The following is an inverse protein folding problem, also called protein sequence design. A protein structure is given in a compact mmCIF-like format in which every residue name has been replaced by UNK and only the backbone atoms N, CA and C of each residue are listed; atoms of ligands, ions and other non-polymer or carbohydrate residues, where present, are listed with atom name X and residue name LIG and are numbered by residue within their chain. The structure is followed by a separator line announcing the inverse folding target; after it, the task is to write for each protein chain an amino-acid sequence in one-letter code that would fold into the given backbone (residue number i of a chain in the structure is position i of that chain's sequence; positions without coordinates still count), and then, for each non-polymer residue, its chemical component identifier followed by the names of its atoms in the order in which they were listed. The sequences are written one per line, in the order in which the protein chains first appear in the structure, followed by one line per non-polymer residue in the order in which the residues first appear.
data_IF_087507155286
#
_entry.id   IF_087507155286
#
_cell.length_a   1.000
_cell.length_b   1.000
_cell.length_c   1.000
_cell.angle_alpha   90.00
_cell.angle_beta   90.00
_cell.angle_gamma   90.00
#
_symmetry.space_group_name_H-M   'P 1'
#
loop_
_entity.id
_entity.type
_entity.pdbx_description
1 polymer ?
#
# COMPACT_ATOMS: atom_id res chain seq x y z
N UNK A 1 -7.87 -2.39 -15.09
CA UNK A 1 -8.45 -1.07 -14.90
C UNK A 1 -7.89 -1.22 -12.86
N UNK A 2 -7.57 -0.79 -12.19
CA UNK A 2 -7.49 -0.81 -10.67
C UNK A 2 -8.43 -0.90 -9.81
N UNK A 3 -8.66 -1.92 -9.36
CA UNK A 3 -10.02 -1.98 -8.39
C UNK A 3 -10.31 -0.83 -7.44
N UNK A 4 -11.18 0.39 -8.05
CA UNK A 4 -11.94 1.06 -6.83
C UNK A 4 -13.23 -0.24 -5.85
N UNK A 5 -13.32 0.09 -4.63
CA UNK A 5 -14.36 -0.83 -4.06
C UNK A 5 -14.97 0.64 -2.80
N UNK A 6 -16.58 0.93 -2.74
CA UNK A 6 -17.14 1.44 -1.63
C UNK A 6 -17.75 0.27 -0.75
N UNK A 7 -17.80 -0.53 -1.14
CA UNK A 7 -18.57 -1.64 -0.26
C UNK A 7 -18.21 -2.81 0.72
N UNK A 8 -19.26 -3.04 2.01
CA UNK A 8 -19.18 -4.02 2.72
C UNK A 8 -18.38 -4.75 2.48
N UNK A 9 -17.96 -5.61 3.41
CA UNK A 9 -16.70 -6.43 3.56
C UNK A 9 -17.26 -8.00 2.36
N UNK A 10 -18.62 -8.04 3.03
CA UNK A 10 -18.85 -9.75 2.55
C UNK A 10 -20.19 -9.34 0.90
N UNK A 11 -19.75 -7.84 0.61
CA UNK A 11 -20.09 -7.76 -1.07
C UNK A 11 -19.12 -7.97 -2.01
N UNK A 12 -17.63 -7.75 -1.89
CA UNK A 12 -16.19 -7.78 -2.09
C UNK A 12 -16.23 -9.49 -2.31
N UNK A 13 -17.06 -10.24 -1.15
CA UNK A 13 -16.64 -11.75 -1.70
C UNK A 13 -17.17 -11.97 -2.49
N UNK A 14 -18.17 -11.54 -3.51
CA UNK A 14 -18.99 -11.87 -4.64
C UNK A 14 -18.34 -11.57 -5.45
N UNK A 15 -17.50 -10.83 -5.62
CA UNK A 15 -16.90 -10.17 -6.86
C UNK A 15 -15.85 -11.31 -7.72
N UNK A 16 -16.23 -10.77 -8.86
CA UNK A 16 -15.37 -11.68 -9.99
C UNK A 16 -13.79 -11.55 -10.46
N UNK A 17 -14.13 -10.44 -11.29
CA UNK A 17 -12.91 -9.31 -11.86
C UNK A 17 -11.81 -9.50 -10.17
N UNK A 18 -10.71 -9.22 -10.32
CA UNK A 18 -9.58 -9.41 -9.60
C UNK A 18 -9.72 -9.93 -8.09
N UNK A 19 -10.68 -11.07 -7.96
CA UNK A 19 -11.22 -11.46 -7.15
C UNK A 19 -10.02 -12.92 -6.65
N UNK A 20 -9.71 -13.37 -5.20
CA UNK A 20 -9.79 -14.37 -5.30
C UNK A 20 -10.00 -15.35 -5.87
N UNK A 21 -11.62 -15.58 -5.85
CA UNK A 21 -11.94 -16.65 -6.76
C UNK A 21 -11.22 -16.90 -8.18
N UNK A 22 -11.66 -16.20 -8.85
CA UNK A 22 -10.59 -15.69 -10.42
C UNK A 22 -9.18 -16.30 -10.12
N UNK A 23 -8.27 -16.01 -8.99
CA UNK A 23 -6.96 -16.11 -8.71
C UNK A 23 -6.57 -17.65 -8.02
N UNK A 24 -7.81 -18.60 -7.48
CA UNK A 24 -7.70 -19.55 -7.03
C UNK A 24 -7.88 -20.95 -7.87
N UNK A 25 -9.01 -20.51 -7.92
CA UNK A 25 -10.40 -21.46 -8.73
C UNK A 25 -9.74 -22.34 -9.55
N UNK A 26 -8.50 -22.52 -10.46
CA UNK A 26 -8.00 -23.44 -11.48
C UNK A 26 -7.81 -24.76 -10.50
N UNK A 27 -6.95 -24.30 -9.32
CA UNK A 27 -5.93 -24.88 -8.58
C UNK A 27 -6.70 -25.30 -7.72
N UNK A 28 -8.15 -24.74 -6.99
CA UNK A 28 -8.80 -25.84 -6.51
C UNK A 28 -9.59 -26.84 -7.06
N UNK A 29 -9.69 -26.62 -8.55
CA UNK A 29 -10.65 -28.06 -9.11
C UNK A 29 -9.56 -29.10 -9.42
N UNK A 30 -8.31 -28.36 -10.09
CA UNK A 30 -7.16 -29.56 -10.27
C UNK A 30 -6.67 -30.28 -8.85
N UNK A 31 -6.56 -29.56 -7.78
CA UNK A 31 -6.89 -30.16 -6.40
C UNK A 31 -7.77 -31.11 -6.52
N UNK A 32 -9.30 -30.84 -6.25
CA UNK A 32 -9.88 -31.84 -6.32
C UNK A 32 -10.00 -33.23 -7.11
N UNK A 33 -9.53 -32.21 -8.47
CA UNK A 33 -9.70 -33.52 -9.25
C UNK A 33 -8.70 -34.64 -8.71
N UNK A 34 -7.39 -33.99 -8.42
CA UNK A 34 -6.37 -34.96 -7.78
C UNK A 34 -6.48 -35.89 -6.56
N UNK A 35 -7.16 -35.33 -5.92
CA UNK A 35 -8.03 -35.94 -4.21
C UNK A 35 -8.34 -36.87 -4.85
N UNK A 36 -9.98 -36.46 -5.74
CA UNK A 36 -11.21 -38.17 -5.99
C UNK A 36 -10.31 -38.86 -6.70
N UNK A 37 -9.20 -38.91 -7.48
CA UNK A 37 -8.69 -39.46 -8.58
C UNK A 37 -7.58 -40.80 -7.31
N UNK A 38 -7.03 -39.99 -6.54
CA UNK A 38 -6.71 -41.01 -5.56
C UNK A 38 -7.58 -41.58 -4.62
N UNK A 39 -8.59 -40.83 -4.32
CA UNK A 39 -9.51 -41.70 -3.71
C UNK A 39 -10.27 -42.46 -4.32
N UNK A 40 -10.80 -42.86 -5.43
CA UNK A 40 -11.00 -43.29 -6.50
C UNK A 40 -9.85 -45.22 -6.65
N UNK A 41 -8.65 -44.34 -6.86
CA UNK A 41 -7.94 -45.68 -6.57
C UNK A 41 -7.42 -46.04 -5.12
N UNK A 42 -8.00 -45.74 -4.28
CA UNK A 42 -7.85 -46.39 -2.54
C UNK A 42 -9.39 -47.42 -2.52
N UNK A 43 -10.54 -47.07 -3.62
CA UNK A 43 -11.48 -47.33 -2.93
C UNK A 43 -11.95 -48.80 -4.39
N UNK A 44 -11.21 -49.02 -5.32
CA UNK A 44 -11.64 -49.70 -6.40
C UNK A 44 -10.57 -50.68 -6.48
N UNK A 45 -8.88 -50.16 -6.70
CA UNK A 45 -7.81 -50.78 -7.08
C UNK A 45 -6.94 -51.51 -5.66
N UNK A 46 -7.64 -50.81 -4.76
CA UNK A 46 -6.27 -51.17 -3.28
C UNK A 46 -6.92 -52.76 -2.23
N UNK A 47 -6.22 -53.59 -2.32
CA UNK A 47 -7.15 -54.77 -1.72
C UNK A 47 -6.38 -54.03 0.09
N UNK A 48 -7.24 -54.90 1.07
CA UNK A 48 -7.50 -54.87 2.63
C UNK A 48 -5.89 -54.75 3.37
N UNK A 49 -5.44 -55.32 2.66
CA UNK A 49 -3.73 -55.30 3.19
C UNK A 49 -2.63 -54.01 2.59
N UNK A 50 -3.34 -53.64 1.37
CA UNK A 50 -2.53 -52.44 0.55
C UNK A 50 -3.33 -51.10 1.53
N UNK A 51 -4.61 -51.17 1.50
CA UNK A 51 -4.86 -50.40 2.45
C UNK A 51 -4.46 -49.94 3.23
N UNK A 52 -4.22 -50.73 4.43
CA UNK A 52 -3.36 -50.58 5.54
C UNK A 52 -2.09 -49.85 5.13
N UNK A 53 -1.05 -50.43 4.84
CA UNK A 53 -0.22 -49.67 3.65
C UNK A 53 -0.33 -48.20 3.94
N UNK A 54 -1.15 -48.02 2.65
CA UNK A 54 -1.43 -46.93 2.50
C UNK A 54 -2.52 -45.72 3.51
N UNK A 55 -2.99 -46.21 4.57
CA UNK A 55 -3.10 -45.03 6.05
C UNK A 55 -1.78 -45.51 6.34
N UNK A 56 -0.81 -46.15 6.70
CA UNK A 56 0.42 -45.91 6.79
C UNK A 56 1.38 -44.68 6.49
N UNK A 57 0.97 -44.43 4.93
CA UNK A 57 1.44 -43.07 4.15
C UNK A 57 0.82 -42.02 4.94
N UNK A 58 -0.50 -42.50 4.91
CA UNK A 58 -1.48 -41.03 5.00
C UNK A 58 -1.17 -40.66 6.54
N UNK A 59 -0.36 -41.25 7.37
CA UNK A 59 0.04 -40.52 8.80
C UNK A 59 1.56 -40.09 8.37
N UNK A 60 1.99 -40.89 7.35
CA UNK A 60 3.03 -40.72 7.52
C UNK A 60 3.43 -39.01 7.10
N UNK A 61 2.64 -38.79 6.27
CA UNK A 61 2.25 -36.97 5.10
C UNK A 61 1.71 -36.61 6.18
N UNK A 62 0.49 -36.65 7.14
CA UNK A 62 0.06 -35.98 7.82
C UNK A 62 1.31 -35.25 9.14
N UNK A 63 2.10 -36.23 9.49
CA UNK A 63 3.53 -35.81 10.08
C UNK A 63 4.21 -34.84 9.26
N UNK A 64 4.76 -35.43 8.19
CA UNK A 64 5.30 -34.25 7.11
C UNK A 64 4.77 -32.81 7.09
N UNK A 65 3.10 -32.50 7.19
CA UNK A 65 2.42 -31.06 6.58
C UNK A 65 2.61 -30.64 8.23
N UNK A 66 3.27 -30.94 9.42
CA UNK A 66 3.26 -30.18 10.85
C UNK A 66 4.64 -29.48 10.65
N UNK A 67 5.89 -30.04 9.91
CA UNK A 67 7.27 -29.09 9.55
C UNK A 67 7.41 -28.05 9.12
N UNK A 68 5.91 -27.71 7.95
CA UNK A 68 6.30 -26.58 6.91
C UNK A 68 5.44 -25.88 7.75
N UNK A 69 6.02 -24.54 7.94
CA UNK A 69 5.13 -23.36 8.91
C UNK A 69 4.87 -22.33 7.10
N UNK A 70 4.09 -22.64 6.79
CA UNK A 70 3.63 -21.64 5.90
C UNK A 70 3.16 -20.27 5.85
N UNK A 71 2.24 -20.42 6.85
CA UNK A 71 2.36 -18.91 7.47
C UNK A 71 2.91 -18.17 7.89
N UNK A 72 4.45 -18.35 8.35
CA UNK A 72 5.38 -17.73 8.60
C UNK A 72 6.43 -17.12 7.18
N UNK A 73 6.33 -18.11 6.16
CA UNK A 73 7.03 -17.90 5.25
C UNK A 73 6.41 -16.95 4.16
N UNK A 74 4.88 -17.21 4.03
CA UNK A 74 4.18 -16.40 3.13
C UNK A 74 3.57 -14.86 3.65
N UNK A 75 3.92 -14.56 5.09
CA UNK A 75 3.97 -14.07 5.63
C UNK A 75 5.01 -12.75 5.71
N UNK A 76 6.28 -13.29 5.90
CA UNK A 76 7.25 -12.30 5.29
C UNK A 76 7.39 -12.44 3.75
N UNK A 77 6.93 -13.23 2.92
CA UNK A 77 7.38 -12.82 1.46
C UNK A 77 6.26 -11.95 1.04
N UNK A 78 4.94 -12.26 1.32
CA UNK A 78 3.46 -11.14 1.08
C UNK A 78 4.01 -9.55 1.13
N UNK A 79 4.55 -9.49 2.49
CA UNK A 79 4.82 -8.42 3.54
C UNK A 79 5.83 -7.63 2.96
N UNK A 80 6.91 -8.18 1.89
CA UNK A 80 7.81 -7.53 1.33
C UNK A 80 7.59 -7.06 -0.17
N UNK A 81 6.44 -8.16 -0.85
CA UNK A 81 5.81 -8.00 -1.92
C UNK A 81 5.12 -6.82 -1.84
N UNK A 82 4.15 -6.31 -0.52
CA UNK A 82 3.18 -5.53 -0.38
C UNK A 82 3.93 -3.72 -0.49
N UNK A 83 4.80 -3.89 0.24
CA UNK A 83 5.84 -2.48 0.77
C UNK A 83 6.47 -2.01 -0.70
N UNK A 84 6.96 -3.03 -1.42
CA UNK A 84 7.85 -2.81 -2.70
C UNK A 84 6.49 -2.72 -4.08
N UNK A 85 5.12 -3.10 -3.70
CA UNK A 85 4.02 -2.52 -4.44
C UNK A 85 4.33 -1.23 -4.11
N UNK A 86 3.67 -0.26 -2.94
CA UNK A 86 3.79 0.94 -2.77
C UNK A 86 4.88 1.34 -2.79
N UNK A 87 6.10 0.92 -2.61
CA UNK A 87 6.81 2.42 -2.65
C UNK A 87 7.06 2.41 -4.29
N UNK A 88 6.57 1.69 -5.17
CA UNK A 88 6.97 1.64 -6.59
C UNK A 88 5.35 2.89 -7.00
N UNK A 89 4.16 2.42 -6.28
CA UNK A 89 3.29 3.40 -6.58
C UNK A 89 3.79 4.54 -6.24
N UNK A 90 4.38 4.85 -5.09
CA UNK A 90 4.89 6.22 -4.80
C UNK A 90 5.97 7.25 -5.80
N UNK A 91 6.78 6.60 -6.31
CA UNK A 91 7.61 6.99 -7.25
C UNK A 91 7.06 7.21 -8.55
N UNK A 92 5.52 6.90 -8.92
CA UNK A 92 4.96 7.33 -9.90
C UNK A 92 5.41 8.79 -10.18
N UNK A 93 5.69 9.12 -11.22
CA UNK A 93 6.11 11.00 -11.49
C UNK A 93 5.06 11.43 -11.90
N UNK A 94 4.92 12.52 -11.23
CA UNK A 94 3.60 13.45 -11.20
C UNK A 94 4.08 14.95 -11.79
N UNK A 95 4.24 15.48 -13.19
CA UNK A 95 4.17 16.96 -13.60
C UNK A 95 3.96 18.53 -12.48
N UNK A 96 2.81 18.17 -11.62
CA UNK A 96 2.33 18.97 -11.49
C UNK A 96 2.69 20.15 -10.65
N UNK A 97 4.05 19.12 -9.40
CA UNK A 97 4.69 20.45 -8.80
C UNK A 97 5.84 20.95 -9.95
N UNK A 98 6.27 20.34 -11.12
CA UNK A 98 7.40 21.15 -11.65
C UNK A 98 6.67 21.79 -12.64
N UNK A 99 5.21 21.62 -12.70
CA UNK A 99 4.63 22.64 -13.40
C UNK A 99 3.68 24.31 -13.08
N UNK A 100 4.05 23.72 -11.86
CA UNK A 100 3.38 25.00 -11.03
C UNK A 100 4.26 26.14 -11.12
N UNK A 101 5.95 25.49 -10.42
CA UNK A 101 7.53 26.11 -10.63
C UNK A 101 7.19 26.86 -12.17
N UNK A 102 7.06 26.43 -13.29
CA UNK A 102 7.59 26.02 -14.42
C UNK A 102 6.24 27.72 -14.67
N UNK A 103 5.06 27.86 -14.37
CA UNK A 103 3.99 28.83 -14.29
C UNK A 103 4.29 29.82 -13.76
N UNK A 104 5.05 29.80 -12.21
CA UNK A 104 5.40 30.37 -11.43
C UNK A 104 6.63 31.68 -11.94
N UNK A 105 7.83 30.65 -12.78
CA UNK A 105 9.10 31.26 -13.10
C UNK A 105 8.83 32.05 -14.43
N UNK A 106 8.00 31.43 -15.42
CA UNK A 106 7.72 32.15 -16.85
C UNK A 106 6.37 32.63 -16.88
N UNK A 107 6.14 33.93 -16.02
CA UNK A 107 4.85 34.47 -16.20
C UNK A 107 4.76 34.71 -18.33
N UNK A 108 3.68 35.02 -18.48
CA UNK A 108 2.69 35.71 -19.77
C UNK A 108 3.37 34.83 -20.90
N UNK A 109 2.67 35.99 -21.80
CA UNK A 109 2.64 35.35 -23.01
C UNK A 109 3.58 34.84 -24.28
N UNK A 110 4.96 35.85 -23.73
CA UNK A 110 6.19 35.81 -24.21
C UNK A 110 6.91 34.43 -23.84
N UNK A 111 6.15 33.57 -22.57
CA UNK A 111 6.74 32.30 -22.19
C UNK A 111 5.97 31.24 -22.87
N UNK A 112 4.98 31.61 -23.09
CA UNK A 112 3.65 30.44 -23.43
C UNK A 112 4.67 29.32 -23.78
N UNK A 113 5.14 29.07 -24.91
CA UNK A 113 6.13 28.36 -26.07
C UNK A 113 6.63 27.78 -25.45
N UNK A 114 7.58 28.16 -24.15
CA UNK A 114 8.45 27.66 -23.36
C UNK A 114 7.63 26.23 -22.43
N UNK A 115 6.35 27.55 -21.66
CA UNK A 115 5.60 26.08 -21.10
C UNK A 115 5.18 25.55 -21.41
N UNK A 116 4.68 25.12 -22.72
CA UNK A 116 4.33 23.82 -23.65
C UNK A 116 5.19 23.28 -23.86
N UNK A 117 6.18 23.65 -24.28
CA UNK A 117 7.47 22.61 -24.58
C UNK A 117 7.92 22.08 -23.12
N UNK A 118 7.74 22.38 -21.92
CA UNK A 118 8.12 22.15 -21.29
C UNK A 118 6.91 20.89 -20.56
N UNK A 119 5.99 21.14 -20.39
CA UNK A 119 4.59 20.29 -20.40
C UNK A 119 4.60 19.10 -21.35
N UNK A 120 4.63 18.93 -22.87
CA UNK A 120 5.08 18.08 -23.65
C UNK A 120 6.09 17.55 -23.60
N UNK A 121 7.73 17.55 -23.18
CA UNK A 121 8.38 17.21 -22.70
C UNK A 121 8.59 16.35 -21.70
N UNK A 122 7.92 16.68 -20.67
CA UNK A 122 7.27 15.96 -19.20
C UNK A 122 6.62 14.60 -19.73
N UNK A 123 5.79 15.18 -20.75
CA UNK A 123 5.00 13.86 -21.02
C UNK A 123 5.85 12.80 -22.29
N UNK A 124 6.57 13.36 -23.04
CA UNK A 124 7.27 12.72 -23.43
C UNK A 124 8.42 11.51 -23.00
N UNK A 125 9.13 12.09 -21.73
CA UNK A 125 9.75 11.62 -20.93
C UNK A 125 8.97 10.49 -20.28
N UNK A 126 7.76 10.91 -19.67
CA UNK A 126 6.87 9.79 -19.36
C UNK A 126 6.32 8.59 -20.14
N UNK A 127 5.72 8.83 -21.08
CA UNK A 127 5.73 7.99 -22.12
C UNK A 127 6.90 6.78 -22.66
N UNK A 128 8.17 7.66 -23.18
CA UNK A 128 9.55 6.73 -23.40
C UNK A 128 10.03 5.97 -22.18
N UNK A 129 9.56 6.72 -20.80
CA UNK A 129 10.07 5.75 -19.43
C UNK A 129 8.96 4.81 -19.15
N UNK A 130 8.12 4.92 -19.40
CA UNK A 130 6.96 4.02 -19.10
C UNK A 130 6.75 2.90 -20.10
N UNK A 131 7.17 3.00 -21.50
CA UNK A 131 7.15 1.79 -22.11
C UNK A 131 8.31 1.27 -22.14
N UNK A 132 9.50 1.34 -21.40
CA UNK A 132 10.12 0.48 -20.64
C UNK A 132 9.73 -0.39 -19.92
N UNK A 133 9.23 -0.07 -18.68
CA UNK A 133 8.95 -1.04 -17.79
C UNK A 133 7.08 -1.22 -17.86
N UNK A 134 6.26 -0.68 -18.47
CA UNK A 134 4.86 -1.75 -18.79
C UNK A 134 4.77 -1.95 -19.74
N UNK A 135 4.04 -2.89 -19.28
CA UNK A 135 3.61 -3.92 -20.93
C UNK A 135 2.37 -2.96 -21.59
N UNK A 136 1.59 -2.19 -20.83
CA UNK A 136 0.48 -1.69 -21.18
C UNK A 136 1.05 0.07 -22.17
N UNK A 137 1.90 0.54 -21.90
CA UNK A 137 1.93 1.73 -22.22
C UNK A 137 3.06 1.08 -23.32
N UNK A 138 3.70 -0.20 -23.49
CA UNK A 138 4.34 -0.67 -24.84
C UNK A 138 3.66 -0.68 -25.67
N UNK A 139 2.60 -1.60 -25.25
CA UNK A 139 1.66 -1.55 -25.99
C UNK A 139 0.90 -0.81 -27.08
N UNK A 140 0.62 0.71 -26.36
CA UNK A 140 0.37 1.34 -26.37
C UNK A 140 1.58 2.52 -27.44
N UNK A 141 2.54 2.44 -27.25
CA UNK A 141 3.52 3.08 -28.02
C UNK A 141 4.65 2.00 -28.38
N UNK A 142 4.45 0.99 -29.55
CA UNK A 142 5.61 0.38 -29.58
C UNK A 142 6.99 0.55 -30.48
N UNK A 143 6.84 1.78 -30.87
CA UNK A 143 7.87 2.05 -31.72
C UNK A 143 7.78 3.92 -31.44
N UNK A 144 9.14 4.69 -31.66
CA UNK A 144 9.10 5.89 -31.29
C UNK A 144 8.04 6.83 -32.46
N UNK A 145 8.07 5.98 -33.64
CA UNK A 145 6.83 6.96 -34.53
C UNK A 145 5.55 7.07 -34.18
N UNK A 146 4.81 6.48 -33.22
CA UNK A 146 3.75 6.86 -32.67
C UNK A 146 4.09 7.35 -31.46
N UNK A 147 4.86 7.63 -30.81
CA UNK A 147 4.84 9.67 -30.27
C UNK A 147 4.98 10.27 -31.09
N UNK A 148 5.35 10.60 -31.99
CA UNK A 148 5.17 11.37 -33.47
C UNK A 148 3.72 11.35 -33.90
N UNK A 149 3.29 10.48 -34.38
CA UNK A 149 1.90 10.08 -34.49
C UNK A 149 1.09 10.83 -33.25
N UNK A 150 1.32 10.61 -31.92
CA UNK A 150 0.49 11.32 -31.08
C UNK A 150 0.98 12.90 -30.50
N UNK A 151 1.87 13.20 -31.82
CA UNK A 151 1.85 14.88 -30.82
C UNK A 151 3.01 14.68 -30.02
N UNK A 152 3.03 13.99 -29.55
CA UNK A 152 4.10 13.79 -28.12
C UNK A 152 6.03 14.62 -28.67
N UNK A 153 5.91 14.31 -29.34
CA UNK A 153 7.51 14.72 -30.62
C UNK A 153 7.27 15.28 -31.88
N UNK A 154 7.74 16.12 -32.26
CA UNK A 154 7.83 16.62 -33.68
C UNK A 154 8.52 15.56 -34.37
N UNK A 155 8.49 16.02 -35.76
CA UNK A 155 9.61 15.42 -36.62
C UNK A 155 11.06 16.04 -36.60
N UNK A 156 11.59 17.23 -36.57
CA UNK A 156 12.23 17.70 -35.52
C UNK A 156 13.11 16.78 -34.64
N UNK A 157 12.80 17.06 -33.21
CA UNK A 157 12.69 16.19 -32.28
C UNK A 157 12.97 14.56 -32.18
N UNK A 158 12.03 14.21 -33.53
CA UNK A 158 12.17 12.54 -34.03
C UNK A 158 13.60 12.23 -34.38
N UNK A 159 14.03 13.21 -35.50
CA UNK A 159 15.46 13.22 -36.20
C UNK A 159 16.16 12.94 -34.67
N UNK A 160 16.45 14.59 -34.18
CA UNK A 160 17.36 14.52 -33.18
C UNK A 160 17.50 13.29 -32.09
N UNK A 161 16.65 12.73 -31.70
CA UNK A 161 16.03 11.93 -30.55
C UNK A 161 16.80 10.58 -31.23
N UNK A 162 16.71 10.12 -32.79
CA UNK A 162 16.64 8.89 -33.13
C UNK A 162 18.74 8.81 -33.47
N UNK A 163 18.79 10.30 -33.61
CA UNK A 163 20.79 10.19 -34.25
C UNK A 163 21.30 9.72 -32.71
N UNK A 164 20.72 10.37 -31.74
CA UNK A 164 21.81 10.05 -30.38
C UNK A 164 22.14 8.22 -30.52
N UNK A 165 23.26 7.95 -30.35
CA UNK A 165 23.44 6.65 -29.82
C UNK A 165 23.72 6.11 -28.32
N UNK A 166 22.64 5.91 -28.23
CA UNK A 166 22.54 5.27 -26.61
C UNK A 166 22.22 4.11 -26.52
N UNK A 167 23.39 3.27 -26.17
CA UNK A 167 22.53 1.75 -25.93
C UNK A 167 22.18 1.47 -24.61
N UNK A 168 22.17 2.20 -23.85
CA UNK A 168 21.72 1.97 -22.44
C UNK A 168 20.13 2.28 -22.73
N UNK A 169 19.58 2.67 -23.17
CA UNK A 169 18.34 3.25 -23.53
C UNK A 169 18.32 5.28 -23.22
N UNK A 170 17.03 5.60 -24.18
CA UNK A 170 16.84 7.08 -24.48
C UNK A 170 16.03 7.76 -23.73
N UNK A 171 15.59 6.76 -22.35
CA UNK A 171 14.49 7.48 -21.23
C UNK A 171 14.64 8.39 -21.21
N UNK A 172 16.12 9.51 -20.36
CA UNK A 172 16.28 10.43 -20.19
C UNK A 172 16.26 12.16 -20.73
N UNK A 173 16.25 11.60 -22.14
CA UNK A 173 16.30 12.44 -23.59
C UNK A 173 15.80 13.40 -23.16
N UNK A 174 14.52 13.80 -22.73
CA UNK A 174 13.73 14.50 -23.01
C UNK A 174 13.50 15.18 -21.63
N UNK A 175 14.46 14.98 -20.95
CA UNK A 175 14.93 15.81 -19.47
C UNK A 175 16.00 16.35 -19.95
N UNK A 176 16.72 15.97 -20.42
CA UNK A 176 18.45 17.05 -20.51
C UNK A 176 17.38 18.01 -21.45
N UNK A 177 16.36 17.86 -22.77
CA UNK A 177 16.14 19.15 -23.40
C UNK A 177 15.58 20.22 -22.58
N UNK A 178 14.63 19.76 -21.41
CA UNK A 178 13.91 20.40 -20.33
C UNK A 178 14.96 21.42 -19.59
N UNK A 179 16.13 20.95 -19.13
CA UNK A 179 17.33 21.28 -18.56
C UNK A 179 17.97 22.60 -19.18
N UNK A 180 18.20 22.10 -20.74
CA UNK A 180 18.71 22.55 -21.54
C UNK A 180 17.98 24.15 -22.17
N UNK A 181 16.59 23.96 -22.38
CA UNK A 181 15.72 25.31 -22.19
C UNK A 181 15.50 26.37 -20.90
N UNK A 182 15.64 25.37 -19.60
CA UNK A 182 15.95 26.56 -18.80
C UNK A 182 17.09 27.36 -18.77
N UNK A 183 18.23 26.58 -19.17
CA UNK A 183 19.56 27.05 -19.12
C UNK A 183 19.53 28.14 -20.47
N UNK A 184 18.97 28.13 -21.56
CA UNK A 184 18.68 28.81 -22.69
C UNK A 184 17.68 30.24 -21.91
N UNK A 185 16.93 30.01 -21.28
CA UNK A 185 15.75 31.02 -20.15
C UNK A 185 16.67 31.82 -19.32
N UNK A 186 17.40 31.40 -18.69
CA UNK A 186 18.46 32.12 -17.98
C UNK A 186 19.87 32.73 -18.09
N UNK A 187 20.35 32.34 -19.68
CA UNK A 187 20.96 32.87 -20.41
C UNK A 187 20.78 34.04 -21.33
N UNK A 188 19.39 34.32 -21.30
CA UNK A 188 18.35 35.04 -21.88
C UNK A 188 17.73 35.71 -20.89
N UNK A 189 18.44 36.15 -19.58
CA UNK A 189 17.82 36.84 -18.40
C UNK A 189 16.26 36.65 -18.07
N UNK A 190 15.46 35.84 -18.66
CA UNK A 190 14.01 35.73 -18.14
C UNK A 190 13.72 34.78 -17.01
N UNK A 191 14.92 34.24 -16.62
CA UNK A 191 14.82 34.00 -15.24
C UNK A 191 16.09 33.98 -14.41
N UNK A 192 15.67 34.27 -12.95
CA UNK A 192 17.12 34.48 -12.15
C UNK A 192 17.79 33.38 -11.83
N UNK A 193 19.04 33.62 -10.76
CA UNK A 193 19.68 32.23 -10.51
C UNK A 193 18.70 31.08 -9.47
N UNK A 194 17.79 31.52 -8.44
CA UNK A 194 17.24 31.56 -7.24
C UNK A 194 15.82 30.22 -8.48
N UNK A 195 15.36 31.01 -9.41
CA UNK A 195 14.39 30.56 -10.27
C UNK A 195 14.83 29.22 -11.03
N UNK A 196 16.17 29.91 -11.48
CA UNK A 196 16.97 28.44 -12.28
C UNK A 196 17.40 27.23 -11.46
N UNK A 197 17.58 27.56 -9.78
CA UNK A 197 17.52 26.43 -9.12
C UNK A 197 16.33 25.81 -8.40
N UNK A 198 15.30 26.52 -8.15
CA UNK A 198 14.16 25.66 -7.97
C UNK A 198 13.61 25.24 -9.32
N UNK A 199 13.61 25.69 -10.39
CA UNK A 199 12.76 24.91 -11.65
C UNK A 199 13.62 23.44 -11.48
N UNK A 200 15.13 23.69 -11.34
CA UNK A 200 16.06 22.37 -11.57
C UNK A 200 15.32 21.16 -10.59
N UNK A 201 15.59 21.49 -9.59
CA UNK A 201 14.94 20.83 -7.87
C UNK A 201 13.73 20.17 -8.77
N UNK A 202 12.69 20.58 -9.07
CA UNK A 202 11.85 19.77 -9.30
C UNK A 202 11.46 19.01 -10.70
N UNK A 203 12.36 19.45 -11.68
CA UNK A 203 12.69 18.33 -12.91
C UNK A 203 13.88 17.48 -12.34
N UNK A 204 14.84 17.28 -11.15
CA UNK A 204 15.46 15.88 -10.63
C UNK A 204 14.58 15.54 -9.85
N UNK A 205 13.73 15.92 -9.00
CA UNK A 205 12.46 15.45 -8.55
C UNK A 205 11.68 14.71 -9.06
N UNK A 206 11.42 15.11 -10.38
CA UNK A 206 10.20 14.41 -11.16
C UNK A 206 11.02 13.20 -12.28
N UNK A 207 12.80 13.49 -12.79
CA UNK A 207 13.34 12.34 -12.95
C UNK A 207 13.28 11.66 -12.04
N UNK A 208 13.47 11.56 -11.22
CA UNK A 208 14.07 10.72 -9.70
C UNK A 208 13.34 9.60 -9.72
N UNK A 209 11.75 9.95 -9.84
CA UNK A 209 10.61 9.20 -10.32
C UNK A 209 10.72 7.65 -10.70
N UNK A 210 10.97 8.39 -12.27
CA UNK A 210 11.65 7.45 -13.19
C UNK A 210 12.73 6.15 -12.80
N UNK A 211 13.61 7.08 -12.38
CA UNK A 211 14.80 5.95 -12.11
C UNK A 211 15.24 5.34 -11.18
N UNK A 212 13.97 5.32 -10.28
CA UNK A 212 14.05 4.55 -9.15
C UNK A 212 12.95 3.42 -9.61
N UNK A 213 11.60 3.54 -10.69
CA UNK A 213 10.92 2.57 -11.25
C UNK A 213 11.77 1.78 -12.05
N UNK A 214 12.57 1.79 -12.82
CA UNK A 214 13.87 1.16 -13.56
C UNK A 214 14.60 0.57 -12.67
N UNK A 215 14.91 0.87 -11.25
CA UNK A 215 15.80 0.07 -10.24
C UNK A 215 14.66 -0.69 -9.69
N UNK A 216 13.38 -0.71 -9.84
CA UNK A 216 12.41 -1.59 -9.20
C UNK A 216 11.89 -2.51 -9.87
N UNK A 217 12.46 -2.20 -11.52
CA UNK A 217 12.58 -3.47 -12.65
C UNK A 217 13.13 -4.32 -12.69
N UNK A 218 14.36 -3.39 -12.55
CA UNK A 218 15.55 -3.83 -13.05
C UNK A 218 16.32 -5.04 -11.80
N UNK A 219 15.81 -4.39 -10.31
CA UNK A 219 16.17 -5.51 -9.08
C UNK A 219 15.04 -5.97 -8.62
N UNK A 220 14.58 -7.12 -9.12
CA UNK A 220 13.46 -7.88 -9.17
C UNK A 220 13.84 -8.51 -7.25
N UNK A 221 12.37 -9.30 -6.74
CA UNK A 221 12.64 -10.35 -5.45
C UNK A 221 13.31 -11.20 -6.13
N UNK A 222 14.47 -11.58 -5.18
CA UNK A 222 15.68 -12.96 -5.42
C UNK A 222 14.77 -13.79 -6.25
N UNK A 223 15.01 -14.43 -6.89
CA UNK A 223 14.49 -15.56 -8.00
C UNK A 223 14.47 -16.83 -6.45
N UNK A 224 15.43 -17.09 -5.99
CA UNK A 224 15.67 -18.24 -4.90
C UNK A 224 14.64 -18.27 -3.41
N UNK A 225 13.80 -16.69 -3.31
CA UNK A 225 13.07 -16.22 -2.38
C UNK A 225 11.80 -16.61 -3.35
N UNK A 226 11.65 -16.22 -4.48
CA UNK A 226 10.28 -16.23 -4.52
C UNK A 226 9.74 -18.19 -4.68
N UNK A 227 11.18 -18.97 -5.36
CA UNK A 227 11.02 -20.71 -5.41
C UNK A 227 10.93 -21.06 -4.45
N UNK A 228 11.77 -20.38 -3.25
CA UNK A 228 11.47 -21.11 -1.96
C UNK A 228 10.10 -21.14 -1.57
N UNK A 229 9.34 -20.25 -1.28
CA UNK A 229 7.44 -19.96 -1.05
C UNK A 229 6.75 -20.32 -1.89
N UNK A 230 7.06 -21.04 -3.35
CA UNK A 230 6.07 -21.56 -4.03
C UNK A 230 6.39 -22.73 -4.22
N UNK A 231 7.45 -23.46 -3.95
CA UNK A 231 7.68 -24.69 -3.64
C UNK A 231 7.29 -25.46 -2.12
N UNK A 232 7.64 -24.81 -1.00
CA UNK A 232 6.72 -24.65 0.22
C UNK A 232 5.18 -24.84 0.03
N UNK A 233 4.85 -23.88 -0.98
CA UNK A 233 3.27 -23.67 -0.80
C UNK A 233 2.51 -25.08 -1.73
N UNK A 234 3.59 -25.32 -2.89
CA UNK A 234 2.84 -26.31 -3.71
C UNK A 234 3.09 -27.46 -3.43
N UNK A 235 4.64 -27.65 -2.99
CA UNK A 235 4.65 -28.53 -2.00
C UNK A 235 3.84 -29.67 -0.91
N UNK A 236 3.61 -28.30 -0.11
CA UNK A 236 2.31 -28.98 1.26
C UNK A 236 1.14 -29.28 0.55
N UNK A 237 0.60 -28.41 -0.63
CA UNK A 237 -0.71 -29.13 -1.51
C UNK A 237 -0.38 -30.23 -1.84
N UNK A 238 0.78 -30.56 -2.70
CA UNK A 238 1.10 -31.97 -2.97
C UNK A 238 1.05 -33.13 -1.86
N UNK A 239 1.85 -32.63 -0.69
CA UNK A 239 1.98 -33.95 1.05
C UNK A 239 -0.31 -33.66 1.29
N UNK A 240 -0.50 -32.61 1.05
CA UNK A 240 -2.17 -32.52 1.46
C UNK A 240 -2.92 -33.60 0.21
N UNK A 241 -2.15 -34.03 -1.03
CA UNK A 241 -3.40 -34.74 -1.73
C UNK A 241 -2.93 -36.09 -1.52
N UNK A 242 -2.27 -36.62 -0.86
CA UNK A 242 -2.07 -37.47 0.17
C UNK A 242 -2.66 -37.76 1.69
N UNK A 243 -2.04 -36.70 2.38
CA UNK A 243 -2.29 -37.25 3.85
C UNK A 243 -3.57 -36.22 4.56
N UNK A 244 -4.25 -36.55 3.43
CA UNK A 244 -5.52 -36.14 3.90
C UNK A 244 -6.51 -36.58 3.09
N UNK A 245 -6.60 -37.72 2.72
CA UNK A 245 -7.30 -39.13 2.22
C UNK A 245 -8.05 -39.51 3.74
N UNK A 246 -8.87 -40.18 3.39
CA UNK A 246 -9.61 -41.18 4.03
C UNK A 246 -9.14 -42.18 4.18
N UNK A 247 -8.84 -42.66 5.81
CA UNK A 247 -8.41 -43.80 5.85
C UNK A 247 -9.28 -44.91 6.05
N UNK A 248 -9.15 -45.78 5.09
CA UNK A 248 -10.41 -46.81 4.52
C UNK A 248 -9.82 -48.58 5.17
N UNK A 249 -9.00 -48.57 6.00
CA UNK A 249 -9.09 -49.44 6.83
C UNK A 249 -9.72 -50.01 7.81
N UNK A 250 -10.71 -51.15 7.98
CA UNK A 250 -11.59 -51.69 8.64
C UNK A 250 -11.46 -51.34 9.85
N UNK A 251 -10.19 -50.66 10.51
CA UNK A 251 -9.65 -50.61 12.35
C UNK A 251 -10.42 -49.26 12.42
N UNK A 252 -9.36 -48.38 11.20
CA UNK A 252 -10.21 -46.60 11.18
C UNK A 252 -11.30 -46.29 10.75
N UNK A 253 -12.07 -47.23 9.86
CA UNK A 253 -13.36 -46.88 9.63
C UNK A 253 -15.03 -47.17 10.82
N UNK A 254 -14.25 -47.91 11.88
CA UNK A 254 -14.82 -48.18 13.20
C UNK A 254 -14.71 -46.66 14.26
N UNK A 255 -13.68 -45.96 13.64
CA UNK A 255 -13.06 -44.90 14.41
C UNK A 255 -13.24 -43.67 13.92
N UNK A 256 -13.42 -43.25 13.24
CA UNK A 256 -13.02 -42.08 12.49
C UNK A 256 -14.35 -41.85 11.20
N UNK A 257 -15.26 -41.01 11.51
CA UNK A 257 -15.92 -40.71 9.92
C UNK A 257 -15.23 -40.54 8.57
N UNK A 258 -15.51 -41.32 7.67
CA UNK A 258 -14.85 -41.37 6.49
C UNK A 258 -15.75 -39.96 5.79
N UNK A 259 -14.60 -38.64 5.79
CA UNK A 259 -15.37 -37.69 4.96
C UNK A 259 -14.87 -37.56 3.59
N UNK A 260 -15.98 -37.67 2.29
CA UNK A 260 -15.93 -37.53 1.25
C UNK A 260 -15.10 -36.47 1.02
N UNK A 261 -15.39 -35.61 1.24
CA UNK A 261 -14.81 -34.07 0.75
C UNK A 261 -14.18 -33.38 1.70
N UNK A 262 -13.04 -32.79 1.54
CA UNK A 262 -11.60 -32.31 1.98
C UNK A 262 -12.16 -30.69 1.69
N UNK A 263 -13.21 -30.53 2.91
CA UNK A 263 -13.79 -29.21 3.01
C UNK A 263 -12.77 -27.83 3.52
N UNK A 264 -12.47 -28.67 4.54
CA UNK A 264 -10.88 -27.87 5.47
C UNK A 264 -9.95 -27.65 4.82
N UNK A 265 -9.15 -28.61 4.21
CA UNK A 265 -8.31 -28.50 2.91
C UNK A 265 -8.29 -27.42 1.72
N UNK A 266 -9.94 -27.42 1.19
CA UNK A 266 -10.14 -26.58 0.44
C UNK A 266 -9.82 -24.91 0.84
N UNK A 267 -10.08 -24.96 2.22
CA UNK A 267 -10.58 -23.65 2.36
C UNK A 267 -9.11 -22.87 2.95
N UNK A 268 -7.93 -24.02 3.80
CA UNK A 268 -7.20 -24.28 3.57
C UNK A 268 -6.06 -23.32 2.36
N UNK A 269 -6.59 -24.16 1.27
CA UNK A 269 -6.21 -23.84 0.22
C UNK A 269 -6.10 -22.26 -0.78
N UNK A 270 -7.54 -22.04 -0.61
CA UNK A 270 -8.26 -20.95 -0.69
C UNK A 270 -7.08 -19.31 0.26
N UNK A 271 -6.84 -20.14 1.35
CA UNK A 271 -6.37 -19.17 2.41
C UNK A 271 -5.00 -19.38 1.76
N UNK A 272 -4.09 -20.07 1.87
CA UNK A 272 -2.72 -19.85 1.71
C UNK A 272 -2.34 -19.90 -0.11
N UNK A 273 -2.62 -20.54 -0.86
CA UNK A 273 -2.39 -19.86 -2.15
C UNK A 273 -3.13 -18.87 -2.46
N UNK A 274 -4.17 -18.36 -2.06
CA UNK A 274 -5.11 -17.23 -2.01
C UNK A 274 -3.72 -15.97 -1.82
N UNK A 275 -3.19 -16.19 -0.63
CA UNK A 275 -2.17 -15.34 -0.09
C UNK A 275 -0.80 -15.44 -0.78
N UNK A 276 -0.27 -16.90 -1.66
CA UNK A 276 0.86 -16.51 -2.53
C UNK A 276 0.33 -15.88 -4.04
N UNK A 277 -1.06 -15.88 -4.21
CA UNK A 277 -1.40 -15.31 -5.40
C UNK A 277 -1.21 -13.60 -5.39
N UNK A 278 -1.85 -13.51 -3.86
CA UNK A 278 -1.73 -11.74 -3.52
C UNK A 278 0.03 -11.44 -4.21
N UNK A 279 0.34 -12.29 -3.03
CA UNK A 279 1.94 -11.69 -3.30
C UNK A 279 2.67 -11.88 -5.44
N UNK A 280 2.11 -12.94 -5.96
CA UNK A 280 2.28 -13.30 -7.39
C UNK A 280 1.72 -11.96 -8.28
N UNK A 281 0.71 -11.59 -7.93
CA UNK A 281 0.02 -10.31 -8.93
C UNK A 281 0.85 -8.96 -8.69
N UNK A 282 0.97 -8.77 -7.01
CA UNK A 282 1.60 -7.48 -6.53
C UNK A 282 3.38 -7.52 -6.85
N UNK A 283 3.95 -8.63 -7.02
CA UNK A 283 5.01 -8.32 -7.55
C UNK A 283 5.53 -7.94 -8.77
N UNK A 284 4.58 -7.45 -9.85
CA UNK A 284 4.80 -7.22 -11.07
C UNK A 284 3.67 -6.09 -11.41
N UNK A 285 3.59 -4.65 -10.42
CA UNK A 285 2.30 -3.75 -10.60
C UNK A 285 2.24 -3.28 -12.04
N UNK A 286 2.86 -3.25 -12.81
CA UNK A 286 3.11 -3.13 -14.31
C UNK A 286 2.91 -3.95 -15.42
N UNK A 287 2.30 -4.74 -15.21
CA UNK A 287 1.89 -5.90 -16.49
C UNK A 287 0.46 -5.85 -17.22
N UNK A 288 -0.34 -6.60 -17.09
CA UNK A 288 -1.51 -6.47 -17.22
C UNK A 288 -2.95 -7.23 -16.76
N UNK A 289 -2.25 -7.27 -15.43
CA UNK A 289 -3.41 -7.69 -14.18
C UNK A 289 -4.42 -6.55 -14.06
N UNK A 290 -5.79 -7.32 -13.64
CA UNK A 290 -6.81 -6.39 -13.08
C UNK A 290 -6.67 -5.06 -12.27
N UNK A 291 -5.59 -5.19 -11.58
CA UNK A 291 -5.57 -4.50 -10.24
C UNK A 291 -3.80 -3.90 -10.22
N UNK A 292 -3.20 -3.95 -11.53
CA UNK A 292 -2.14 -3.24 -11.79
C UNK A 292 -2.26 -1.38 -12.80
N UNK A 293 -1.09 -0.89 -12.16
CA UNK A 293 -1.43 0.33 -11.92
C UNK A 293 -1.65 0.77 -13.51
N UNK A 294 -2.24 2.18 -13.40
CA UNK A 294 -2.43 2.86 -14.36
C UNK A 294 -1.80 4.49 -15.31
N UNK A 295 -1.13 3.83 -15.48
CA UNK A 295 -0.18 4.36 -16.31
C UNK A 295 -0.39 5.43 -17.02
N UNK A 296 -0.72 4.30 -18.42
CA UNK A 296 -2.05 5.39 -19.43
C UNK A 296 -2.45 6.06 -19.31
N UNK A 297 -3.84 5.80 -18.06
CA UNK A 297 -4.59 6.61 -17.58
C UNK A 297 -3.75 8.12 -17.06
N UNK A 298 -2.86 7.82 -15.72
CA UNK A 298 -1.55 8.69 -15.53
C UNK A 298 -0.78 9.18 -16.82
N UNK A 299 -1.08 9.06 -17.74
CA UNK A 299 0.21 9.74 -18.53
C UNK A 299 -0.88 10.71 -18.98
N UNK A 300 -2.28 10.46 -19.83
CA UNK A 300 -3.46 10.67 -20.09
C UNK A 300 -3.66 12.30 -19.73
N UNK A 301 -3.76 12.16 -18.07
CA UNK A 301 -4.18 12.77 -16.99
C UNK A 301 -3.39 13.49 -16.88
N UNK A 302 -2.01 13.53 -16.72
CA UNK A 302 -1.03 14.34 -16.54
C UNK A 302 -0.55 15.07 -17.40
N UNK A 303 -0.82 14.79 -19.04
CA UNK A 303 -0.68 15.50 -20.23
C UNK A 303 -1.62 16.44 -20.36
N UNK A 304 -2.83 16.30 -19.90
CA UNK A 304 -3.73 17.35 -19.91
C UNK A 304 -3.56 18.18 -18.87
N UNK A 305 -3.50 17.58 -18.07
CA UNK A 305 -2.71 18.69 -16.57
C UNK A 305 -2.09 19.70 -17.09
N UNK A 306 -1.02 19.35 -17.34
CA UNK A 306 0.44 20.33 -17.76
C UNK A 306 0.08 20.72 -18.78
N UNK A 307 -0.18 20.55 -19.63
CA UNK A 307 -0.97 21.32 -20.95
C UNK A 307 -1.83 22.29 -20.31
N UNK A 308 -2.61 22.61 -19.37
CA UNK A 308 -3.90 23.40 -19.44
C UNK A 308 -2.84 24.58 -18.41
N UNK A 309 -2.05 23.42 -17.21
CA UNK A 309 -1.33 24.28 -16.19
C UNK A 309 -0.03 25.48 -17.22
N UNK A 310 0.34 24.94 -18.07
CA UNK A 310 1.22 25.78 -19.16
C UNK A 310 0.38 27.05 -19.97
N UNK A 311 -0.65 26.80 -20.19
CA UNK A 311 -1.82 27.36 -20.93
C UNK A 311 -2.55 28.24 -20.30
N UNK A 312 -3.72 27.86 -20.62
CA UNK A 312 -5.16 28.53 -19.52
C UNK A 312 -4.74 29.00 -18.18
N UNK A 313 -4.01 28.50 -17.31
CA UNK A 313 -4.04 28.51 -16.01
C UNK A 313 -2.41 29.36 -15.69
N UNK A 314 -1.74 29.57 -16.48
CA UNK A 314 -0.04 30.18 -15.98
C UNK A 314 -0.61 31.23 -15.40
N UNK A 315 -1.88 32.37 -16.31
CA UNK A 315 -1.42 33.64 -15.86
C UNK A 315 -3.12 33.92 -15.11
N UNK A 316 -3.86 33.20 -14.80
CA UNK A 316 -5.48 33.31 -14.37
C UNK A 316 -5.38 33.41 -13.34
N UNK A 317 -5.94 34.67 -12.96
CA UNK A 317 -5.94 35.14 -11.85
C UNK A 317 -7.20 36.34 -11.34
N UNK A 318 -8.79 35.30 -10.46
CA UNK A 318 -9.60 36.00 -9.80
C UNK A 318 -9.39 36.97 -9.42
N UNK A 319 -10.31 38.18 -9.97
CA UNK A 319 -10.53 39.56 -9.27
C UNK A 319 -10.14 39.46 -8.11
N UNK A 320 -9.00 40.35 -7.02
CA UNK A 320 -9.17 40.54 -6.03
C UNK A 320 -10.23 41.31 -5.32
N UNK A 321 -10.96 40.81 -4.59
CA UNK A 321 -12.69 41.54 -3.68
C UNK A 321 -12.20 41.26 -2.53
N UNK A 322 -12.70 42.25 -1.85
CA UNK A 322 -13.27 43.03 -0.17
C UNK A 322 -14.11 41.47 0.20
N UNK A 323 -13.83 40.08 -0.49
CA UNK A 323 -14.82 39.17 -0.04
C UNK A 323 -14.52 38.73 1.81
N UNK A 324 -15.18 38.84 2.73
CA UNK A 324 -15.79 38.44 3.84
C UNK A 324 -15.91 37.01 3.93
N UNK A 325 -15.58 36.13 4.10
CA UNK A 325 -15.79 34.86 4.32
C UNK A 325 -16.27 34.21 5.69
N UNK A 326 -17.04 33.54 5.85
CA UNK A 326 -17.06 33.08 6.94
C UNK A 326 -16.30 32.48 8.26
N UNK A 327 -15.99 33.21 9.12
CA UNK A 327 -14.86 32.74 9.94
C UNK A 327 -15.25 31.22 10.48
N UNK A 328 -16.71 30.90 10.81
CA UNK A 328 -16.98 29.71 11.00
C UNK A 328 -17.71 29.61 9.69
N UNK A 329 -17.33 28.12 9.42
CA UNK A 329 -17.79 27.23 8.13
C UNK A 329 -18.88 26.85 8.00
N UNK A 330 -20.01 27.06 7.80
CA UNK A 330 -21.38 26.21 8.14
C UNK A 330 -21.79 25.19 7.91
N UNK A 331 -22.24 23.79 8.31
CA UNK A 331 -22.75 22.89 7.81
C UNK A 331 -23.96 23.06 7.12
N UNK A 332 -23.52 21.53 5.86
CA UNK A 332 -25.33 21.23 5.77
C UNK A 332 -26.24 20.21 6.65
N UNK A 333 -27.59 20.49 6.44
CA UNK A 333 -27.80 19.42 7.22
C UNK A 333 -27.95 17.92 7.67
N UNK A 334 -26.74 17.56 6.59
CA UNK A 334 -26.41 15.77 6.37
C UNK A 334 -25.28 15.85 7.40
N UNK A 335 -24.58 16.55 6.83
CA UNK A 335 -22.59 17.06 8.23
C UNK A 335 -23.45 17.40 9.55
N UNK A 336 -24.71 17.76 9.53
CA UNK A 336 -24.74 18.51 11.02
C UNK A 336 -25.34 17.70 11.94
N UNK A 337 -25.82 16.50 11.10
CA UNK A 337 -25.94 15.04 11.94
C UNK A 337 -25.13 14.23 12.54
N UNK A 338 -23.71 14.72 11.76
CA UNK A 338 -22.98 13.58 11.70
C UNK A 338 -21.57 14.97 12.96
N UNK A 339 -22.13 14.51 13.97
CA UNK A 339 -21.27 15.81 14.63
C UNK A 339 -19.79 15.24 14.93
N UNK A 340 -18.94 16.21 14.62
CA UNK A 340 -17.46 16.06 14.82
C UNK A 340 -16.72 16.09 16.34
N UNK A 341 -16.12 15.04 16.61
CA UNK A 341 -15.62 15.18 18.02
C UNK A 341 -14.07 16.43 17.87
N UNK A 342 -14.97 17.19 18.81
CA UNK A 342 -13.68 17.92 18.59
C UNK A 342 -12.17 17.55 19.46
N UNK A 343 -10.97 17.70 19.05
CA UNK A 343 -9.69 17.53 20.17
C UNK A 343 -9.41 18.09 20.63
N UNK A 344 -9.84 17.81 21.95
CA UNK A 344 -9.64 18.06 23.41
C UNK A 344 -8.60 18.13 23.79
N UNK A 345 -7.55 18.59 24.35
CA UNK A 345 -6.51 18.49 25.12
C UNK A 345 -6.91 17.13 25.97
N UNK A 346 -6.04 16.40 26.82
CA UNK A 346 -6.55 15.45 27.30
C UNK A 346 -6.28 15.94 28.88
N UNK A 347 -5.73 17.06 28.89
CA UNK A 347 -5.57 17.53 30.23
C UNK A 347 -6.64 19.27 30.30
N UNK A 348 -7.80 18.92 29.54
CA UNK A 348 -8.54 20.24 29.18
C UNK A 348 -9.61 19.69 30.54
N UNK A 349 -10.23 18.44 30.57
CA UNK A 349 -11.00 18.24 32.17
C UNK A 349 -9.96 17.80 33.57
N UNK A 350 -8.54 18.07 33.18
CA UNK A 350 -7.91 18.51 34.64
C UNK A 350 -8.06 20.05 35.65
N UNK A 351 -8.19 19.69 36.50
CA UNK A 351 -8.28 21.23 37.38
C UNK A 351 -7.62 21.54 38.73
N UNK A 352 -6.44 22.42 38.55
CA UNK A 352 -5.95 22.48 39.66
C UNK A 352 -7.07 23.02 40.74
N UNK A 353 -6.29 22.48 41.99
CA UNK A 353 -7.77 23.72 43.13
C UNK A 353 -6.54 24.75 42.78
N UNK A 354 -7.10 25.65 43.54
CA UNK A 354 -6.61 26.86 44.11
C UNK A 354 -5.30 27.17 44.68
N UNK A 355 -5.16 26.30 45.64
CA UNK A 355 -4.21 26.27 46.68
C UNK A 355 -2.61 25.63 45.64
N UNK A 356 -2.99 24.61 44.79
CA UNK A 356 -1.99 23.91 43.66
C UNK A 356 -1.96 25.42 42.55
N UNK A 357 -2.31 25.92 42.20
CA UNK A 357 -1.99 27.07 41.28
C UNK A 357 -1.29 28.05 42.36
N UNK A 358 -0.87 28.55 43.20
CA UNK A 358 -0.11 28.97 43.53
C UNK A 358 1.64 28.88 43.35
N UNK A 359 1.91 30.03 42.81
CA UNK A 359 3.36 30.15 42.71
C UNK A 359 4.16 29.80 43.88
N UNK A 360 4.77 29.14 44.48
CA UNK A 360 5.96 29.06 44.95
C UNK A 360 7.14 29.67 45.03
N UNK A 361 7.67 30.58 45.59
CA UNK A 361 8.51 31.82 45.32
C UNK A 361 9.64 31.26 45.39
N UNK A 362 11.13 31.61 44.91
CA UNK A 362 12.10 30.61 45.21
C UNK A 362 12.63 30.82 46.83
N UNK A 363 12.45 31.73 47.23
CA UNK A 363 12.63 32.40 48.57
C UNK A 363 12.32 31.50 49.56
N UNK A 364 10.98 30.77 49.49
CA UNK A 364 10.46 29.79 50.09
C UNK A 364 10.07 28.64 50.16
N UNK A 365 11.32 28.54 48.89
CA UNK A 365 11.12 26.51 48.13
C UNK A 365 11.55 25.58 49.84
N UNK A 366 12.61 26.10 50.53
CA UNK A 366 12.96 25.21 51.17
C UNK A 366 11.98 25.21 52.61
N UNK A 367 11.05 26.33 52.92
CA UNK A 367 10.23 26.26 53.72
C UNK A 367 8.74 24.87 53.47
N UNK A 368 8.65 25.39 52.18
CA UNK A 368 7.46 24.82 51.54
C UNK A 368 7.55 23.12 51.14
N UNK A 369 9.06 22.90 51.09
CA UNK A 369 9.63 21.77 50.93
C UNK A 369 9.64 20.73 52.16
N UNK A 370 9.61 21.39 53.76
CA UNK A 370 10.17 21.33 54.76
C UNK A 370 8.31 20.85 55.24
N UNK A 371 7.14 21.77 54.85
CA UNK A 371 5.65 21.64 54.53
C UNK A 371 5.13 20.64 54.02
N UNK A 372 5.48 20.20 53.30
CA UNK A 372 5.19 18.96 52.57
C UNK A 372 5.67 17.61 52.85
N UNK A 373 7.02 17.60 53.64
CA UNK A 373 7.21 16.54 54.24
C UNK A 373 6.65 16.15 55.79
N UNK A 374 6.61 17.02 56.38
CA UNK A 374 5.65 16.94 56.93
C UNK A 374 4.03 17.02 57.24
N UNK A 375 3.44 17.19 55.88
CA UNK A 375 1.93 16.82 56.32
C UNK A 375 2.22 15.12 55.62
N UNK A 376 3.29 15.10 54.52
CA UNK A 376 3.07 13.74 54.15
C UNK A 376 3.51 12.95 55.07
N UNK A 377 4.33 12.64 56.38
CA UNK A 377 4.48 12.08 57.51
C UNK A 377 3.10 11.57 58.47
N UNK A 378 2.34 12.74 58.38
CA UNK A 378 1.44 13.10 59.61
C UNK A 378 -0.42 12.09 58.35
N UNK A 379 -0.14 12.30 57.40
CA UNK A 379 -1.02 11.60 56.53
C UNK A 379 -0.59 10.09 56.66
N UNK A 380 0.35 9.88 56.19
CA UNK A 380 0.93 8.38 56.94
C UNK A 380 0.54 7.85 58.29
N UNK A 381 0.68 8.80 59.08
CA UNK A 381 0.64 7.98 60.82
C UNK A 381 -1.12 8.31 60.70
N UNK A 382 -1.80 9.02 60.14
CA UNK A 382 -3.59 8.74 60.10
C UNK A 382 -3.79 7.63 59.52
N UNK A 383 -3.47 7.47 58.04
CA UNK A 383 -3.68 6.01 57.75
C UNK A 383 -3.39 5.02 58.24
N UNK A 384 -2.43 4.83 59.10
CA UNK A 384 -1.79 4.40 60.01
C UNK A 384 -2.58 3.68 61.14
N UNK A 385 -3.46 4.93 61.77
CA UNK A 385 -4.48 4.64 62.65
C UNK A 385 -5.12 4.41 62.35
N UNK A 386 -5.88 5.05 60.74
CA UNK A 386 -7.06 4.29 60.13
C UNK A 386 -7.23 3.17 60.19
N UNK A 387 -6.08 1.97 59.95
CA UNK A 387 -5.70 1.09 59.32
C UNK A 387 -5.83 0.17 60.97
N UNK A 388 -5.37 0.56 61.60
CA UNK A 388 -5.83 0.24 63.37
C UNK A 388 -6.73 0.51 63.41
N UNK A 389 -7.70 1.30 63.18
CA UNK A 389 -9.22 1.43 64.00
C UNK A 389 -10.28 0.45 63.55
N UNK A 390 -9.61 -0.23 61.88
CA UNK A 390 -10.10 -0.87 61.48
C UNK A 390 -10.13 -2.49 61.77
N UNK A 391 -9.21 -2.54 62.14
CA UNK A 391 -8.57 -4.05 62.69
C UNK A 391 -9.49 -4.39 64.12
N UNK A 392 -10.07 -3.97 64.55
CA UNK A 392 -11.20 -4.08 66.20
C UNK A 392 -12.52 -4.52 65.60
N UNK A 393 -13.18 -4.45 64.61
CA UNK A 393 -14.48 -4.59 64.36
C UNK A 393 -14.97 -5.71 63.56
N UNK A 394 -14.94 -6.38 63.83
CA UNK A 394 -15.66 -7.72 63.08
C UNK A 394 -16.69 -7.22 61.77
N UNK A 395 -17.09 -7.81 60.73
CA UNK A 395 -17.95 -7.18 60.15
C UNK A 395 -19.14 -8.01 59.85
N UNK A 396 -20.40 -7.38 60.24
CA UNK A 396 -21.62 -8.06 60.08
C UNK A 396 -22.13 -7.31 58.61
N UNK A 397 -22.27 -8.18 57.95
CA UNK A 397 -23.15 -8.60 56.62
C UNK A 397 -23.84 -7.00 55.98
N UNK A 398 -24.13 -6.43 55.04
CA UNK A 398 -25.10 -5.44 54.15
C UNK A 398 -24.66 -5.59 53.22
N UNK A 399 -25.62 -5.66 51.90
CA UNK A 399 -25.51 -6.20 50.78
C UNK A 399 -26.82 -4.65 50.41
N UNK A 400 -25.97 -3.80 49.44
CA UNK A 400 -27.05 -3.24 48.91
C UNK A 400 -26.66 -3.17 46.77
N UNK A 401 -26.91 -4.11 46.06
CA UNK A 401 -28.06 -3.49 45.02
C UNK A 401 -27.70 -2.65 44.25
N UNK A 402 -27.51 -3.08 43.04
CA UNK A 402 -27.33 -2.37 41.94
C UNK A 402 -29.02 -1.82 41.19
N UNK A 403 -28.95 -0.34 41.40
CA UNK A 403 -30.33 0.15 40.81
C UNK A 403 -29.44 0.56 39.20
N UNK A 404 -30.78 0.42 38.00
CA UNK A 404 -30.35 0.78 36.95
C UNK A 404 -30.63 2.11 36.22
#
# INVERSE_FOLDING_TARGET
MTISYDEEFVSLMLRWRGSLWKAVLKDVIAFNMGYYMILGFQWYFLDETQKKYFTGLINWCEIGLQYIPLSFLLGFFVAVVVARWWEQFNWISWPDKMMIMVAACLPGQKNLAVRQTIARWSSLQAAVAWTGISVRTLKRFPTERHLVEANLMTEDEYNMFMSIDAPHGKWFVPTMWIVNLIKTMYGQKRIDSVQMKMLLEHVYSYRDGFAMLFVYDWVKIPLVYTQVVAIATYGYFIICLLGRQPKLDEHSLENEIAILMPVFTTFQMIFYLGWLKVGQYLMNPFGEDDDDFELNYVLDRNTYIANMMATELADQLPPISQYRFNVQIPHTRASFKIQDIVPKSHLSTFKLSTNEMQMIKPENFEEEAQLIENESSTQRQRLGLLVRAIGSKKPSMLVIALNS
#
